data_IF_051939836109
#
_entry.id   IF_051939836109
#
_cell.length_a   1.000
_cell.length_b   1.000
_cell.length_c   1.000
_cell.angle_alpha   90.00
_cell.angle_beta   90.00
_cell.angle_gamma   90.00
#
_symmetry.space_group_name_H-M   'P 1'
#
loop_
_entity.id
_entity.type
_entity.pdbx_description
1 polymer ?
#
# COMPACT_ATOMS: atom_id res chain seq x y z
N UNK A 1 -1.42 -12.83 3.65
CA UNK A 1 -2.89 -12.92 2.46
C UNK A 1 -3.75 -13.84 3.49
N UNK A 2 -5.04 -13.98 3.30
CA UNK A 2 -5.74 -15.02 3.88
C UNK A 2 -6.97 -15.92 3.63
N UNK A 3 -6.66 -16.86 2.89
CA UNK A 3 -7.78 -17.42 2.16
C UNK A 3 -8.86 -18.43 2.20
N UNK A 4 -9.17 -17.85 3.34
CA UNK A 4 -10.08 -18.42 4.30
C UNK A 4 -11.91 -18.75 3.77
N UNK A 5 -12.15 -17.50 2.85
CA UNK A 5 -13.17 -17.23 1.35
C UNK A 5 -12.64 -17.17 0.64
N UNK A 6 -11.72 -18.26 -0.24
CA UNK A 6 -11.40 -17.57 -1.75
C UNK A 6 -12.37 -18.81 -2.19
N UNK A 7 -12.97 -18.43 -3.42
CA UNK A 7 -12.17 -17.10 -4.20
C UNK A 7 -13.40 -15.54 -4.09
N UNK A 8 -13.90 -15.97 -2.58
CA UNK A 8 -14.59 -14.17 -2.25
C UNK A 8 -13.79 -14.06 -1.32
N UNK A 9 -13.03 -13.62 -1.16
CA UNK A 9 -11.81 -12.67 0.05
C UNK A 9 -11.23 -11.42 -0.48
N UNK A 10 -11.55 -10.97 0.44
CA UNK A 10 -10.87 -9.24 0.34
C UNK A 10 -9.31 -9.63 0.79
N UNK A 11 -8.37 -9.40 -0.13
CA UNK A 11 -7.09 -8.91 0.67
C UNK A 11 -6.29 -7.27 0.94
N UNK A 12 -5.83 -7.64 1.97
CA UNK A 12 -4.75 -6.55 2.24
C UNK A 12 -3.57 -6.10 2.03
N UNK A 13 -2.73 -5.85 1.20
CA UNK A 13 -1.27 -5.73 0.87
C UNK A 13 -0.83 -4.41 1.37
N UNK A 14 0.37 -4.12 1.88
CA UNK A 14 0.63 -3.16 2.54
C UNK A 14 2.30 -3.08 1.44
N UNK A 15 2.66 -1.68 1.56
CA UNK A 15 4.10 -1.15 0.96
C UNK A 15 4.61 -0.57 2.58
N UNK A 16 5.64 -0.95 2.96
CA UNK A 16 6.51 -0.75 3.94
C UNK A 16 8.07 0.01 3.49
N UNK A 17 7.67 1.55 3.89
CA UNK A 17 8.69 2.43 3.88
C UNK A 17 9.45 2.35 5.16
N UNK A 18 10.84 2.60 4.42
CA UNK A 18 11.87 2.74 6.24
C UNK A 18 13.33 2.89 5.32
N UNK A 19 13.93 3.55 5.78
CA UNK A 19 15.64 3.71 5.43
C UNK A 19 16.71 2.85 6.13
N UNK A 20 17.65 2.58 5.53
CA UNK A 20 17.99 0.90 5.19
C UNK A 20 19.24 1.32 6.50
N UNK A 21 19.69 2.28 6.59
CA UNK A 21 21.32 2.70 6.82
C UNK A 21 21.34 3.83 8.31
N UNK A 22 19.75 4.85 7.76
CA UNK A 22 19.98 5.90 8.98
C UNK A 22 18.84 5.56 9.65
N UNK A 23 19.83 6.34 11.03
CA UNK A 23 18.52 5.93 12.30
C UNK A 23 16.98 7.35 12.24
N UNK A 24 16.00 7.23 12.70
CA UNK A 24 15.33 8.77 13.29
C UNK A 24 15.50 9.33 13.47
N UNK A 25 17.43 9.38 14.11
CA UNK A 25 17.60 11.02 14.36
C UNK A 25 18.23 12.05 13.48
N UNK A 26 18.22 11.00 12.29
CA UNK A 26 19.06 11.59 11.43
C UNK A 26 18.17 12.05 9.48
N UNK A 27 16.85 10.59 10.18
CA UNK A 27 16.08 10.85 8.71
C UNK A 27 14.48 10.28 9.37
N UNK A 28 13.51 11.03 9.25
CA UNK A 28 12.35 11.11 9.02
C UNK A 28 11.63 10.94 8.15
N UNK A 29 11.10 10.22 8.09
CA UNK A 29 9.78 9.96 6.44
C UNK A 29 8.18 10.43 7.02
N UNK A 30 7.17 11.07 6.85
CA UNK A 30 6.36 11.52 6.78
C UNK A 30 5.29 11.41 5.27
N UNK A 31 4.05 11.07 5.16
CA UNK A 31 3.05 11.47 4.29
C UNK A 31 3.27 12.77 3.88
N UNK A 32 3.30 13.42 3.04
CA UNK A 32 2.63 14.62 2.34
C UNK A 32 0.96 14.94 3.28
N UNK A 33 0.91 16.21 3.50
CA UNK A 33 -0.72 16.50 4.27
C UNK A 33 -1.74 16.22 2.86
N UNK A 34 -0.95 16.70 1.91
CA UNK A 34 -2.16 16.70 0.48
C UNK A 34 -1.93 15.87 -0.22
N UNK A 35 -2.95 14.63 -0.46
CA UNK A 35 -2.44 13.85 -1.88
C UNK A 35 -1.29 12.63 -1.62
N UNK A 36 -1.19 12.53 -0.68
CA UNK A 36 0.24 11.55 -0.66
C UNK A 36 0.29 10.63 -1.12
N UNK A 37 -0.55 9.88 -1.80
CA UNK A 37 -0.96 8.40 -2.51
C UNK A 37 -1.50 8.91 -3.64
N UNK A 38 -0.92 8.98 -5.03
CA UNK A 38 -1.84 8.91 -5.96
C UNK A 38 -1.97 7.70 -6.91
N UNK A 39 -3.40 7.27 -6.82
CA UNK A 39 -3.43 6.46 -7.49
C UNK A 39 -4.20 6.59 -9.19
N UNK A 40 -3.31 6.04 -10.07
CA UNK A 40 -3.96 5.84 -11.37
C UNK A 40 -5.37 5.09 -11.86
N UNK A 41 -6.58 5.94 -12.31
CA UNK A 41 -7.92 5.83 -12.48
C UNK A 41 -8.19 4.47 -13.15
N UNK A 42 -7.15 4.44 -13.93
CA UNK A 42 -7.32 2.85 -14.90
C UNK A 42 -6.49 1.59 -14.79
N UNK A 43 -6.35 1.79 -13.48
CA UNK A 43 -5.51 0.43 -12.69
C UNK A 43 -6.39 -0.69 -13.07
N UNK A 44 -5.95 -1.76 -14.24
CA UNK A 44 -6.85 -2.89 -14.12
C UNK A 44 -6.71 -4.36 -13.58
N UNK A 45 -6.61 -4.69 -13.01
CA UNK A 45 -5.83 -5.79 -12.34
C UNK A 45 -6.77 -6.64 -12.93
N UNK A 46 -6.60 -7.98 -13.62
CA UNK A 46 -6.97 -9.01 -13.91
C UNK A 46 -8.14 -9.94 -13.04
N UNK A 47 -7.85 -9.94 -11.86
CA UNK A 47 -8.28 -10.61 -10.64
C UNK A 47 -8.74 -10.51 -9.54
N UNK A 48 -8.71 -9.06 -8.79
CA UNK A 48 -9.09 -8.36 -8.10
C UNK A 48 -9.55 -7.20 -8.58
N UNK A 49 -10.33 -6.37 -7.86
CA UNK A 49 -10.73 -5.16 -7.86
C UNK A 49 -9.93 -4.36 -6.25
N UNK A 50 -9.46 -3.21 -6.90
CA UNK A 50 -8.98 -2.31 -6.45
C UNK A 50 -9.87 -1.38 -5.47
N UNK A 51 -10.36 -1.64 -3.93
CA UNK A 51 -10.84 -0.51 -3.27
C UNK A 51 -9.90 -0.01 -2.89
N UNK A 52 -10.48 1.59 -2.78
CA UNK A 52 -9.63 2.91 -1.85
C UNK A 52 -9.96 2.94 -0.56
#
# INVERSE_FOLDING_TARGET
MTFRQYPLDAQRCWVVLGSYAQTTDQVLFKWKDENPITIEKDIELPEFDMIP
#
